data_IF_370192446378
#
_entry.id   IF_370192446378
#
_cell.length_a   1.000
_cell.length_b   1.000
_cell.length_c   1.000
_cell.angle_alpha   90.00
_cell.angle_beta   90.00
_cell.angle_gamma   90.00
#
_symmetry.space_group_name_H-M   'P 1'
#
loop_
_entity.id
_entity.type
_entity.pdbx_description
1 polymer ?
#
# COMPACT_ATOMS: atom_id res chain seq x y z
N UNK A 1 52.43 -36.89 11.34
CA UNK A 1 51.44 -36.35 10.68
C UNK A 1 49.77 -36.61 10.49
N UNK A 2 49.55 -38.00 10.66
CA UNK A 2 47.84 -38.38 11.19
C UNK A 2 47.47 -37.38 11.92
N UNK A 3 47.86 -37.62 13.41
CA UNK A 3 47.60 -36.76 14.31
C UNK A 3 46.52 -35.67 14.23
N UNK A 4 47.93 -34.63 13.70
CA UNK A 4 47.56 -33.14 13.46
C UNK A 4 46.21 -33.01 12.52
N UNK A 5 46.33 -33.68 11.71
CA UNK A 5 45.55 -33.62 10.83
C UNK A 5 43.68 -34.22 11.08
N UNK A 6 43.78 -35.09 12.08
CA UNK A 6 42.67 -35.59 12.78
C UNK A 6 42.18 -34.77 14.06
N UNK A 7 43.06 -33.66 14.57
CA UNK A 7 42.63 -32.78 15.80
C UNK A 7 42.38 -31.46 15.16
N UNK A 8 43.20 -31.49 13.56
CA UNK A 8 42.13 -30.25 12.85
C UNK A 8 40.74 -30.40 12.43
N UNK A 9 40.27 -31.31 11.83
CA UNK A 9 39.28 -31.86 11.72
C UNK A 9 38.45 -31.85 12.47
N UNK A 10 38.42 -32.75 13.98
CA UNK A 10 37.15 -32.33 14.99
C UNK A 10 37.39 -31.18 15.80
N UNK A 11 37.80 -29.97 15.41
CA UNK A 11 38.42 -28.73 15.92
C UNK A 11 37.54 -28.52 14.72
N UNK A 12 37.18 -28.32 13.85
CA UNK A 12 36.40 -27.54 12.19
C UNK A 12 35.00 -28.10 12.81
N UNK A 13 34.98 -29.70 12.62
CA UNK A 13 33.32 -30.50 13.16
C UNK A 13 32.80 -29.26 13.86
N UNK A 14 33.45 -29.22 15.20
CA UNK A 14 32.63 -29.05 16.78
C UNK A 14 32.83 -27.62 16.41
N UNK A 15 33.09 -26.50 15.74
CA UNK A 15 32.92 -25.62 15.27
C UNK A 15 31.50 -25.02 14.49
N UNK A 16 31.44 -26.06 13.27
CA UNK A 16 30.62 -26.26 12.51
C UNK A 16 29.14 -26.44 13.88
N UNK A 17 29.35 -27.80 14.82
CA UNK A 17 28.05 -28.13 15.12
C UNK A 17 27.72 -26.68 16.36
N UNK A 18 29.02 -25.97 16.63
CA UNK A 18 28.43 -24.86 17.61
C UNK A 18 27.80 -24.24 16.73
N UNK A 19 28.50 -23.53 15.78
CA UNK A 19 27.33 -22.80 15.07
C UNK A 19 25.96 -22.82 14.28
N UNK A 20 26.24 -24.41 14.10
CA UNK A 20 24.81 -24.82 13.46
C UNK A 20 23.44 -24.88 14.93
N UNK A 21 24.20 -24.73 16.08
CA UNK A 21 23.50 -24.76 17.32
C UNK A 21 23.04 -23.56 18.01
N UNK A 22 23.74 -22.78 17.89
CA UNK A 22 23.67 -21.46 17.89
C UNK A 22 22.86 -20.73 16.97
N UNK A 23 22.70 -20.55 15.56
CA UNK A 23 21.77 -20.54 14.51
C UNK A 23 20.37 -21.20 14.80
N UNK A 24 20.23 -22.37 15.51
CA UNK A 24 19.12 -22.93 15.82
C UNK A 24 18.64 -21.98 17.05
N UNK A 25 19.32 -22.29 18.00
CA UNK A 25 19.41 -21.29 19.78
C UNK A 25 18.70 -19.77 19.40
N UNK A 26 19.34 -19.21 18.30
CA UNK A 26 19.18 -17.75 17.99
C UNK A 26 17.53 -17.65 16.92
N UNK A 27 17.27 -18.28 16.63
CA UNK A 27 15.76 -18.75 15.49
C UNK A 27 14.71 -18.84 16.89
N UNK A 28 14.77 -17.63 17.46
CA UNK A 28 12.97 -17.96 18.66
C UNK A 28 11.96 -17.46 17.29
N UNK A 29 11.05 -18.97 16.97
CA UNK A 29 9.74 -18.59 16.25
C UNK A 29 9.09 -17.65 16.97
N UNK A 30 8.31 -16.89 16.41
CA UNK A 30 7.57 -15.76 16.80
C UNK A 30 6.49 -16.11 18.18
N UNK A 31 6.35 -16.15 19.24
CA UNK A 31 5.14 -16.56 20.20
C UNK A 31 3.58 -16.54 19.24
N UNK A 32 3.08 -17.57 19.89
CA UNK A 32 1.90 -17.52 18.94
C UNK A 32 0.71 -16.24 19.47
N UNK A 33 0.70 -15.39 20.58
CA UNK A 33 0.57 -14.23 21.16
C UNK A 33 1.07 -13.05 20.08
N UNK A 34 2.38 -13.37 19.94
CA UNK A 34 2.83 -12.18 19.28
C UNK A 34 2.62 -12.26 17.37
N UNK A 35 2.11 -13.93 17.10
CA UNK A 35 1.17 -13.75 15.47
C UNK A 35 0.03 -13.45 15.38
N UNK A 36 -0.81 -13.58 16.69
CA UNK A 36 -1.74 -12.93 16.20
C UNK A 36 -2.32 -11.53 16.51
N UNK A 37 -1.73 -11.14 17.54
CA UNK A 37 -0.77 -9.30 17.16
C UNK A 37 -0.86 -8.93 16.32
N UNK A 38 0.28 -9.35 15.40
CA UNK A 38 0.34 -8.95 14.09
C UNK A 38 -0.61 -9.16 13.01
N UNK A 39 -1.24 -10.42 13.06
CA UNK A 39 -2.13 -10.45 12.37
C UNK A 39 -3.64 -9.47 12.50
N UNK A 40 -3.91 -9.75 13.88
CA UNK A 40 -4.96 -8.42 13.93
C UNK A 40 -5.16 -6.95 13.27
N UNK A 41 -3.53 -6.51 13.70
CA UNK A 41 -2.57 -5.38 13.20
C UNK A 41 -2.87 -5.27 11.81
N UNK A 42 -2.44 -6.27 10.86
CA UNK A 42 -2.55 -6.20 9.66
C UNK A 42 -3.90 -6.14 9.18
N UNK A 43 -4.63 -7.04 9.69
CA UNK A 43 -6.28 -6.89 9.28
C UNK A 43 -6.71 -5.84 9.62
N UNK A 44 -6.63 -4.45 10.41
CA UNK A 44 -7.47 -3.67 10.78
C UNK A 44 -6.39 -2.49 10.22
N UNK A 45 -5.31 -2.25 9.43
CA UNK A 45 -4.80 -1.34 9.20
C UNK A 45 -4.26 -1.03 7.41
N UNK A 46 -4.28 -2.27 7.51
CA UNK A 46 -3.91 -2.82 6.15
C UNK A 46 -4.94 -3.57 4.81
N UNK A 47 -5.83 -4.06 5.28
CA UNK A 47 -6.70 -5.10 4.66
C UNK A 47 -7.83 -3.93 3.83
N UNK A 48 -8.44 -2.95 4.43
CA UNK A 48 -9.26 -1.84 4.38
C UNK A 48 -8.98 -1.33 2.95
N UNK A 49 -7.18 -0.85 2.85
CA UNK A 49 -7.13 -0.38 1.90
C UNK A 49 -6.90 -1.35 0.90
N UNK A 50 -6.24 -2.36 1.03
CA UNK A 50 -6.08 -3.49 -0.24
C UNK A 50 -7.23 -4.13 -0.93
N UNK A 51 -8.34 -4.05 -0.01
CA UNK A 51 -9.72 -4.68 -0.50
C UNK A 51 -10.43 -3.30 -1.52
N UNK A 52 -9.98 -2.26 -1.39
CA UNK A 52 -10.14 -1.05 -2.11
C UNK A 52 -9.80 -1.23 -3.85
N UNK A 53 -8.22 -1.67 -3.14
CA UNK A 53 -7.42 -1.11 -4.16
C UNK A 53 -7.29 -2.74 -5.68
N UNK A 54 -7.92 -3.63 -4.83
CA UNK A 54 -8.52 -5.12 -5.41
C UNK A 54 -10.09 -4.91 -6.27
N UNK A 55 -10.84 -4.18 -5.54
CA UNK A 55 -12.38 -3.99 -5.91
C UNK A 55 -12.20 -2.95 -7.04
N UNK A 56 -11.81 -2.05 -7.03
CA UNK A 56 -11.25 -0.84 -8.11
C UNK A 56 -10.50 -1.39 -9.12
N UNK A 57 -9.56 -2.34 -9.05
CA UNK A 57 -8.84 -2.45 -10.23
C UNK A 57 -9.98 -3.48 -10.99
N UNK A 58 -10.68 -4.62 -10.21
CA UNK A 58 -11.57 -5.39 -10.77
C UNK A 58 -12.71 -4.63 -11.69
N UNK A 59 -13.35 -3.63 -10.84
CA UNK A 59 -14.05 -2.46 -11.05
C UNK A 59 -14.27 -1.71 -12.72
N UNK A 60 -12.97 -1.62 -12.66
CA UNK A 60 -12.57 -0.81 -14.05
C UNK A 60 -11.54 -1.46 -15.29
N UNK A 61 -11.49 -2.65 -14.76
CA UNK A 61 -11.11 -3.78 -15.59
C UNK A 61 -8.92 -2.72 -15.86
N UNK A 62 -8.82 -2.31 -14.52
CA UNK A 62 -7.51 -1.85 -14.45
C UNK A 62 -6.59 -2.79 -14.37
N UNK A 63 -5.01 -2.77 -15.23
CA UNK A 63 -4.01 -3.76 -15.03
C UNK A 63 -3.42 -3.53 -14.01
N UNK A 64 -2.68 -4.27 -13.43
CA UNK A 64 -1.45 -4.25 -12.80
C UNK A 64 -0.62 -3.35 -12.38
N UNK A 65 -0.30 -2.55 -13.39
CA UNK A 65 0.46 -1.58 -14.17
C UNK A 65 0.33 -0.34 -13.86
N UNK A 66 -1.27 -0.10 -13.54
CA UNK A 66 -2.38 1.05 -13.30
C UNK A 66 -1.98 0.88 -11.40
N UNK A 67 -1.97 -0.21 -10.93
CA UNK A 67 -2.08 -0.25 -9.30
C UNK A 67 -0.83 0.00 -9.17
N UNK A 68 0.45 -0.01 -10.19
CA UNK A 68 1.37 0.07 -9.29
C UNK A 68 1.72 1.40 -9.78
N UNK A 69 1.73 2.01 -10.80
CA UNK A 69 1.91 3.44 -11.29
C UNK A 69 1.12 4.12 -9.99
N UNK A 70 -0.32 3.55 -9.43
CA UNK A 70 -1.12 4.50 -8.48
C UNK A 70 -0.33 4.35 -7.33
N UNK A 71 0.52 3.34 -6.68
CA UNK A 71 0.67 3.54 -5.55
C UNK A 71 2.77 4.18 -5.57
N UNK A 72 3.30 4.19 -6.85
CA UNK A 72 4.34 4.57 -6.96
C UNK A 72 4.49 6.46 -6.82
N UNK A 73 2.43 6.57 -7.05
CA UNK A 73 2.42 8.34 -7.22
C UNK A 73 2.48 8.64 -9.21
N UNK A 74 2.74 7.52 -9.89
CA UNK A 74 3.04 7.67 -11.46
C UNK A 74 2.10 8.82 -11.88
N UNK A 75 1.60 9.02 -13.23
CA UNK A 75 0.71 9.71 -13.53
C UNK A 75 0.20 8.76 -14.46
N UNK A 76 -1.21 8.50 -14.48
CA UNK A 76 -2.20 7.14 -15.41
C UNK A 76 -1.78 7.82 -16.66
N UNK A 77 -1.49 6.78 -17.56
CA UNK A 77 -1.77 6.97 -19.12
C UNK A 77 -3.24 6.23 -20.00
N UNK A 78 -3.49 5.36 -19.48
CA UNK A 78 -4.29 4.57 -19.71
C UNK A 78 -5.72 4.73 -18.99
N UNK A 79 -7.10 4.93 -19.59
CA UNK A 79 -8.59 5.20 -19.28
C UNK A 79 -8.74 4.30 -17.66
N UNK A 80 -8.14 2.96 -18.16
CA UNK A 80 -8.84 2.10 -16.69
C UNK A 80 -7.90 2.35 -15.65
N UNK A 81 -6.87 2.81 -15.50
CA UNK A 81 -6.05 3.20 -14.73
C UNK A 81 -6.01 4.99 -14.31
N UNK A 82 -6.98 5.91 -15.30
CA UNK A 82 -7.64 6.89 -14.55
C UNK A 82 -9.16 6.58 -14.26
N UNK A 83 -9.49 5.91 -14.49
CA UNK A 83 -10.68 5.54 -13.44
C UNK A 83 -10.57 4.68 -12.48
N UNK A 84 -9.70 4.13 -12.36
CA UNK A 84 -8.99 3.35 -11.30
C UNK A 84 -8.98 3.98 -10.20
N UNK A 85 -8.19 5.67 -10.01
CA UNK A 85 -7.84 6.52 -9.33
C UNK A 85 -9.36 7.22 -8.95
N UNK A 86 -9.85 7.14 -9.99
CA UNK A 86 -11.60 7.68 -9.71
C UNK A 86 -12.59 7.19 -8.45
N UNK A 87 -12.38 5.59 -8.92
CA UNK A 87 -12.77 4.58 -8.22
C UNK A 87 -12.57 4.91 -6.52
N UNK A 88 -11.37 4.93 -6.23
CA UNK A 88 -10.49 4.91 -4.78
C UNK A 88 -10.91 6.18 -4.42
N UNK A 89 -11.41 7.20 -5.06
CA UNK A 89 -11.47 8.76 -4.67
C UNK A 89 -12.66 8.98 -4.30
N UNK A 90 -14.09 7.88 -4.96
CA UNK A 90 -15.08 7.94 -4.27
C UNK A 90 -15.47 6.86 -4.01
N UNK A 91 -14.73 5.82 -3.05
CA UNK A 91 -14.69 4.85 -2.51
C UNK A 91 -14.55 5.68 -0.43
N UNK A 92 -13.38 6.33 -0.65
CA UNK A 92 -12.80 7.04 0.36
C UNK A 92 -13.46 8.26 0.33
N UNK A 93 -14.61 8.57 -0.12
CA UNK A 93 -15.53 9.73 -0.05
C UNK A 93 -14.74 11.36 -0.41
N UNK A 94 -13.88 10.93 -0.77
CA UNK A 94 -13.41 12.15 -1.39
C UNK A 94 -13.72 12.93 -2.69
N UNK A 95 -14.71 12.14 -3.31
CA UNK A 95 -15.14 12.89 -4.76
C UNK A 95 -16.23 12.11 -4.21
N UNK A 96 -17.70 13.12 -4.01
CA UNK A 96 -18.79 13.54 -3.65
C UNK A 96 -19.58 13.91 -4.60
N UNK A 97 -20.45 13.20 -5.38
CA UNK A 97 -21.39 14.38 -6.27
C UNK A 97 -20.71 14.48 -7.73
N UNK A 98 -19.64 13.97 -8.03
CA UNK A 98 -18.76 14.33 -8.80
C UNK A 98 -17.44 15.21 -8.85
N UNK A 99 -17.52 15.59 -7.46
CA UNK A 99 -16.46 16.80 -6.97
C UNK A 99 -15.86 16.35 -5.52
N UNK A 100 -14.56 16.87 -5.65
CA UNK A 100 -13.95 16.79 -4.57
C UNK A 100 -14.24 17.64 -3.11
N UNK A 101 -14.39 16.73 -2.48
CA UNK A 101 -15.16 17.17 -1.08
C UNK A 101 -13.69 17.84 -0.28
N UNK A 102 -13.49 18.47 -0.14
CA UNK A 102 -12.26 19.65 0.87
C UNK A 102 -11.93 18.97 2.15
N UNK A 103 -13.32 19.24 3.10
CA UNK A 103 -13.10 18.42 3.99
C UNK A 103 -12.68 16.76 4.22
N UNK A 104 -13.28 16.07 3.61
CA UNK A 104 -13.28 14.68 3.53
C UNK A 104 -11.74 14.57 3.43
N UNK A 105 -10.86 15.24 1.80
CA UNK A 105 -9.60 15.44 1.52
C UNK A 105 -8.36 15.61 3.01
N UNK A 106 -9.27 16.79 3.45
CA UNK A 106 -8.47 16.90 4.60
C UNK A 106 -8.41 16.35 5.80
N UNK A 107 -9.54 15.55 6.33
CA UNK A 107 -9.24 14.61 6.87
C UNK A 107 -8.83 12.74 7.00
N UNK A 108 -9.06 12.93 5.68
CA UNK A 108 -7.86 11.48 5.03
C UNK A 108 -6.45 11.88 5.47
N UNK A 109 -5.77 12.84 4.94
CA UNK A 109 -4.31 13.16 5.33
C UNK A 109 -4.46 13.43 6.36
N UNK A 110 -4.94 14.00 7.30
CA UNK A 110 -5.07 14.15 8.60
C UNK A 110 -4.87 12.90 9.75
N UNK A 111 -4.96 11.94 8.90
CA UNK A 111 -5.01 10.98 9.67
C UNK A 111 -3.19 10.20 9.40
N UNK A 112 -3.02 10.75 8.46
CA UNK A 112 -1.32 10.56 7.95
C UNK A 112 -0.15 11.03 8.72
N UNK A 113 -0.60 12.56 8.68
CA UNK A 113 0.06 13.89 8.69
C UNK A 113 -0.30 14.41 10.15
N UNK A 114 -1.43 14.13 11.15
CA UNK A 114 -1.44 14.18 12.09
C UNK A 114 -2.28 15.88 11.88
N UNK A 115 -2.06 16.73 12.87
CA UNK A 115 -2.45 18.40 12.72
C UNK A 115 -1.32 19.28 12.71
N UNK A 116 -0.41 18.63 11.98
CA UNK A 116 0.85 19.68 11.28
C UNK A 116 -0.08 20.82 10.95
N UNK A 117 0.23 22.37 11.34
CA UNK A 117 -0.12 23.52 10.82
C UNK A 117 0.50 23.62 9.68
N UNK A 118 2.00 23.57 9.16
CA UNK A 118 2.57 24.09 8.28
C UNK A 118 1.64 22.90 7.01
N UNK A 119 1.69 21.49 7.50
CA UNK A 119 1.66 21.17 6.68
C UNK A 119 0.03 20.95 5.59
N UNK A 120 -0.71 20.77 6.97
CA UNK A 120 -2.24 21.34 6.23
C UNK A 120 -2.81 22.44 5.41
N UNK A 121 -1.60 23.75 6.07
CA UNK A 121 -1.92 24.86 5.19
C UNK A 121 -1.77 24.61 3.86
N UNK A 122 -0.24 23.62 3.51
CA UNK A 122 0.11 23.89 2.41
C UNK A 122 -1.16 22.68 1.81
N UNK A 123 -1.54 21.69 2.48
CA UNK A 123 -2.73 21.17 1.25
C UNK A 123 -3.55 21.61 1.22
N UNK A 124 -4.50 22.65 2.26
CA UNK A 124 -5.65 23.53 1.94
C UNK A 124 -5.17 24.23 0.44
N UNK A 125 -4.05 24.96 0.31
CA UNK A 125 -3.59 25.68 -0.72
C UNK A 125 -3.47 24.46 -2.16
N UNK A 126 -2.80 23.53 -1.70
CA UNK A 126 -2.76 22.54 -2.75
C UNK A 126 -4.37 21.90 -3.62
N UNK A 127 -5.19 22.06 -2.31
CA UNK A 127 -6.32 21.53 -2.69
C UNK A 127 -7.57 22.65 -3.71
N UNK A 128 -7.22 23.69 -3.29
CA UNK A 128 -7.79 24.99 -3.68
C UNK A 128 -7.36 24.93 -5.23
N UNK A 129 -5.71 25.23 -5.65
CA UNK A 129 -5.39 25.31 -6.95
C UNK A 129 -5.50 24.23 -7.66
N UNK A 130 -5.60 22.54 -7.25
CA UNK A 130 -5.73 21.85 -8.15
C UNK A 130 -7.42 21.72 -8.44
N UNK A 131 -8.46 22.42 -7.69
CA UNK A 131 -9.64 22.20 -8.04
C UNK A 131 -10.03 23.25 -9.23
N UNK A 132 -8.91 23.86 -9.04
CA UNK A 132 -8.64 25.49 -10.61
C UNK A 132 -8.27 24.35 -11.67
N UNK A 133 -7.52 23.79 -11.58
CA UNK A 133 -6.83 22.64 -12.58
C UNK A 133 -7.74 21.73 -13.17
N UNK A 134 -8.84 20.92 -12.34
CA UNK A 134 -9.63 20.39 -13.04
C UNK A 134 -11.44 21.05 -12.94
N UNK A 135 -11.30 22.49 -13.00
CA UNK A 135 -12.72 23.14 -13.67
C UNK A 135 -12.99 23.41 -14.90
N UNK A 136 -14.21 22.69 -15.44
CA UNK A 136 -14.59 22.05 -16.60
C UNK A 136 -14.56 21.05 -16.94
N UNK A 137 -13.71 19.99 -16.24
CA UNK A 137 -13.44 18.46 -16.20
C UNK A 137 -14.99 17.99 -16.49
N UNK A 138 -15.61 17.71 -17.10
CA UNK A 138 -16.76 16.97 -16.63
C UNK A 138 -17.07 15.26 -17.29
N UNK A 139 -16.06 14.41 -17.44
CA UNK A 139 -15.47 13.06 -17.36
C UNK A 139 -14.49 12.93 -16.12
N UNK A 140 -15.12 11.70 -15.35
CA UNK A 140 -15.02 11.84 -13.51
C UNK A 140 -13.56 10.97 -13.79
N UNK A 141 -13.30 9.90 -14.53
CA UNK A 141 -12.03 9.17 -14.85
C UNK A 141 -10.71 10.19 -14.88
N UNK A 142 -10.92 11.12 -16.09
CA UNK A 142 -10.45 12.56 -16.50
C UNK A 142 -10.03 13.29 -15.30
N UNK A 143 -11.04 13.37 -14.74
CA UNK A 143 -11.37 14.85 -13.38
C UNK A 143 -10.50 14.66 -12.70
N UNK A 144 -10.75 12.93 -11.95
CA UNK A 144 -9.99 12.52 -10.42
C UNK A 144 -8.52 12.48 -10.58
N UNK A 145 -7.79 11.78 -12.34
CA UNK A 145 -6.77 11.66 -12.77
C UNK A 145 -5.57 13.06 -12.60
N UNK A 146 -6.37 14.33 -13.33
CA UNK A 146 -5.93 15.53 -13.31
C UNK A 146 -6.01 16.36 -12.05
N UNK A 147 -6.85 16.03 -11.13
CA UNK A 147 -6.80 16.27 -9.67
C UNK A 147 -5.55 15.62 -8.84
N UNK A 148 -5.36 14.32 -8.89
CA UNK A 148 -4.56 13.73 -8.07
C UNK A 148 -2.97 13.39 -8.86
N UNK A 149 -3.04 13.93 -9.82
CA UNK A 149 -1.33 14.56 -10.54
C UNK A 149 -1.29 15.47 -9.63
N UNK A 150 -1.88 16.63 -10.18
CA UNK A 150 -1.71 18.17 -9.79
C UNK A 150 -1.24 17.94 -8.17
N UNK A 151 -2.03 17.12 -7.20
CA UNK A 151 -2.16 16.99 -6.05
C UNK A 151 -0.85 16.37 -5.67
N UNK A 152 -0.18 15.77 -6.30
CA UNK A 152 1.22 14.81 -6.47
C UNK A 152 2.58 16.01 -6.18
N UNK A 153 1.91 16.66 -7.64
CA UNK A 153 3.02 17.85 -7.92
C UNK A 153 3.11 18.99 -6.79
N UNK A 154 1.86 19.23 -6.42
CA UNK A 154 2.07 20.74 -5.12
C UNK A 154 2.18 19.44 -3.60
N UNK A 155 2.31 18.47 -3.49
CA UNK A 155 2.69 18.48 -1.85
C UNK A 155 3.91 17.22 -2.26
N UNK A 156 4.69 16.98 -4.04
CA UNK A 156 5.94 16.21 -3.85
C UNK A 156 7.01 16.63 -2.66
N UNK A 157 7.27 18.07 -2.45
CA UNK A 157 8.43 18.14 -1.74
C UNK A 157 7.84 18.27 -0.25
N UNK A 158 6.68 17.84 0.33
CA UNK A 158 6.31 17.31 1.63
C UNK A 158 6.34 16.20 2.06
N UNK A 159 6.15 15.25 0.98
CA UNK A 159 5.94 13.48 0.87
C UNK A 159 7.27 12.64 0.84
N UNK A 160 8.36 13.85 0.91
CA UNK A 160 9.57 12.64 0.86
C UNK A 160 10.25 12.30 2.06
N UNK A 161 9.53 12.95 3.72
CA UNK A 161 9.52 12.68 4.81
C UNK A 161 9.17 11.71 5.65
N UNK A 162 8.30 10.80 4.51
CA UNK A 162 7.33 10.34 5.86
C UNK A 162 6.46 9.64 5.43
N UNK A 163 7.12 9.23 3.58
CA UNK A 163 5.46 8.01 2.90
C UNK A 163 6.22 7.09 1.92
N UNK A 164 7.39 6.81 1.84
CA UNK A 164 8.02 6.03 1.07
C UNK A 164 8.12 4.27 1.98
N UNK A 165 8.86 4.45 3.52
CA UNK A 165 8.42 3.37 4.19
C UNK A 165 7.33 2.70 4.77
N UNK A 166 6.05 3.31 4.73
CA UNK A 166 4.65 2.71 4.86
C UNK A 166 4.15 1.93 3.75
N UNK A 167 4.41 2.80 2.20
CA UNK A 167 3.79 2.36 0.82
C UNK A 167 4.85 0.70 0.37
N UNK A 168 6.24 1.01 0.69
CA UNK A 168 7.02 -0.58 0.52
C UNK A 168 6.04 -1.51 1.43
N UNK A 169 6.11 -1.29 2.79
CA UNK A 169 5.49 -2.38 3.00
C UNK A 169 3.82 -2.88 2.64
N UNK A 170 3.38 -2.44 2.47
CA UNK A 170 1.86 -2.48 1.06
C UNK A 170 2.31 -3.63 0.35
N UNK A 171 2.99 -3.05 -0.49
CA UNK A 171 3.74 -3.21 -2.02
C UNK A 171 4.10 -4.86 -1.60
N UNK A 172 5.04 -4.81 -0.45
CA UNK A 172 6.10 -6.28 0.00
C UNK A 172 4.76 -7.41 0.62
N UNK A 173 3.37 -6.93 0.72
CA UNK A 173 2.34 -8.02 1.16
C UNK A 173 2.00 -8.41 -0.09
N UNK A 174 1.81 -7.47 -1.02
CA UNK A 174 1.06 -7.72 -2.36
C UNK A 174 2.10 -8.95 -3.09
N UNK A 175 0.94 -10.05 -3.39
CA UNK A 175 1.72 -11.17 -3.96
C UNK A 175 2.57 -11.18 -5.11
N UNK A 176 3.75 -11.61 -5.06
CA UNK A 176 4.62 -11.02 -6.29
C UNK A 176 4.63 -11.94 -7.77
N UNK A 177 3.12 -12.64 -7.92
CA UNK A 177 2.99 -13.03 -8.62
C UNK A 177 1.46 -12.75 -9.30
N UNK A 178 1.59 -11.49 -10.41
CA UNK A 178 0.13 -11.12 -10.48
C UNK A 178 -0.93 -11.96 -11.67
N UNK A 179 -0.06 -13.19 -12.33
CA UNK A 179 -1.26 -13.72 -12.53
C UNK A 179 -2.33 -15.01 -11.74
N UNK A 180 -2.07 -14.77 -10.90
CA UNK A 180 -2.41 -15.53 -9.49
C UNK A 180 -3.10 -15.52 -8.48
N UNK A 181 -4.35 -14.62 -8.38
CA UNK A 181 -5.31 -14.78 -7.88
C UNK A 181 -5.21 -16.27 -6.38
N UNK A 182 -5.01 -16.10 -5.70
CA UNK A 182 -5.28 -17.41 -5.01
C UNK A 182 -6.88 -17.63 -4.35
N UNK A 183 -6.62 -19.00 -3.99
CA UNK A 183 -7.96 -19.84 -4.24
C UNK A 183 -9.09 -19.54 -2.68
N UNK A 184 -8.15 -18.81 -1.57
CA UNK A 184 -8.59 -17.82 -0.59
C UNK A 184 -8.75 -17.24 -0.87
N UNK A 185 -8.62 -15.91 -1.63
CA UNK A 185 -9.60 -14.67 -2.16
C UNK A 185 -10.49 -15.04 -2.98
N UNK A 186 -10.39 -15.67 -3.54
CA UNK A 186 -12.01 -16.36 -3.82
C UNK A 186 -13.32 -17.14 -3.38
N UNK A 187 -12.08 -17.41 -2.70
CA UNK A 187 -13.82 -18.33 -1.32
C UNK A 187 -14.12 -17.56 -0.31
N UNK A 188 -13.11 -15.97 0.22
CA UNK A 188 -13.75 -14.86 0.81
C UNK A 188 -14.58 -14.02 -0.39
N UNK A 189 -14.31 -13.97 -1.42
CA UNK A 189 -15.39 -13.47 -2.06
C UNK A 189 -16.94 -14.21 -1.92
N UNK A 190 -16.70 -15.53 -1.96
CA UNK A 190 -18.12 -16.21 -2.26
C UNK A 190 -18.72 -15.78 -1.07
N UNK A 191 -18.33 -16.31 0.14
CA UNK A 191 -18.85 -16.12 1.18
C UNK A 191 -19.37 -14.50 1.70
N UNK A 192 -19.07 -13.70 0.74
CA UNK A 192 -19.69 -12.28 0.63
C UNK A 192 -20.60 -11.96 -0.23
N UNK A 193 -21.12 -12.87 -0.81
CA UNK A 193 -21.79 -13.32 -1.78
C UNK A 193 -23.39 -13.84 -1.35
N UNK A 194 -22.97 -14.63 -0.20
CA UNK A 194 -24.41 -15.21 0.16
C UNK A 194 -25.03 -14.30 1.49
N UNK A 195 -24.53 -13.48 1.94
CA UNK A 195 -24.88 -11.98 2.64
C UNK A 195 -25.65 -11.28 1.75
N UNK A 196 -25.96 -11.27 0.90
CA UNK A 196 -26.74 -9.97 -0.24
C UNK A 196 -28.11 -10.65 -0.58
#
# INVERSE_FOLDING_TARGET
MSHILTNFFTVILFLVFVSAFYLVVSFKPLSKEEQIERIDKMNSEVEPFRKNLTECARQVKASMVDVENFLKRIPQSTMQGKCFVACILKRNAIIKNNKITQETLLEANRAVYGDDSEVMNRLKSAIAECNNVVEGIFEICEYASVFNDCMHIKMEHILDKVTMERRMEALGQMTSNPDEWTDEEDEILKLVKDEL
#
